data_IF_789146923302
#
_entry.id   IF_789146923302
#
_cell.length_a   1.000
_cell.length_b   1.000
_cell.length_c   1.000
_cell.angle_alpha   90.00
_cell.angle_beta   90.00
_cell.angle_gamma   90.00
#
_symmetry.space_group_name_H-M   'P 1'
#
loop_
_entity.id
_entity.type
_entity.pdbx_description
1 polymer ?
#
# COMPACT_ATOMS: atom_id res chain seq x y z
N UNK A 1 10.50 -2.78 19.67
CA UNK A 1 9.45 -2.52 20.84
C UNK A 1 8.31 -3.75 21.00
N UNK A 2 8.15 -3.75 21.82
CA UNK A 2 6.93 -5.01 22.55
C UNK A 2 5.36 -4.22 22.37
N UNK A 3 4.40 -4.00 21.52
CA UNK A 3 3.38 -3.56 22.03
C UNK A 3 2.63 -4.63 22.79
N UNK A 4 2.06 -3.06 23.50
CA UNK A 4 1.13 -4.05 24.94
C UNK A 4 -0.37 -3.30 24.33
N UNK A 5 -1.13 -3.78 24.04
CA UNK A 5 -2.83 -2.98 23.96
C UNK A 5 -3.33 -3.56 25.40
N UNK A 6 -3.31 -2.06 25.16
CA UNK A 6 -4.67 -2.12 27.38
C UNK A 6 -6.34 -2.02 26.67
N UNK A 7 -7.03 -1.91 27.14
CA UNK A 7 -8.76 -1.69 27.47
C UNK A 7 -8.47 -0.26 28.21
N UNK A 8 -8.77 1.00 28.09
CA UNK A 8 -9.18 1.74 29.27
C UNK A 8 -10.15 1.89 29.44
N UNK A 9 -11.09 2.16 30.71
CA UNK A 9 -12.25 2.92 30.53
C UNK A 9 -11.71 4.53 30.62
N UNK A 10 -12.32 5.30 29.70
CA UNK A 10 -12.38 6.65 30.42
C UNK A 10 -13.42 7.38 30.42
N UNK A 11 -13.60 7.93 31.59
CA UNK A 11 -15.01 8.40 32.43
C UNK A 11 -15.45 9.44 31.83
N UNK A 12 -14.14 10.34 31.47
CA UNK A 12 -14.32 11.64 30.36
C UNK A 12 -14.37 11.92 29.01
N UNK A 13 -15.08 11.05 28.58
CA UNK A 13 -15.80 10.54 26.89
C UNK A 13 -15.28 10.85 25.93
N UNK A 14 -13.58 10.56 26.24
CA UNK A 14 -12.66 11.07 25.14
C UNK A 14 -12.47 9.46 24.20
N UNK A 15 -12.84 10.30 23.15
CA UNK A 15 -12.88 9.61 21.64
C UNK A 15 -11.91 9.54 21.22
N UNK A 16 -10.82 8.35 21.02
CA UNK A 16 -9.69 8.25 20.10
C UNK A 16 -9.03 7.15 20.64
N UNK A 17 -8.17 6.97 19.56
CA UNK A 17 -6.87 5.83 20.05
C UNK A 17 -5.15 7.01 20.27
N UNK A 18 -5.00 6.56 21.21
CA UNK A 18 -3.92 7.39 21.94
C UNK A 18 -2.48 6.17 22.17
N UNK A 19 -1.43 7.24 21.22
CA UNK A 19 -0.38 6.55 20.85
C UNK A 19 0.82 6.94 21.56
N UNK A 20 1.36 6.16 22.99
CA UNK A 20 2.71 6.45 23.46
C UNK A 20 3.82 5.99 23.32
N UNK A 21 4.76 7.16 22.42
CA UNK A 21 6.12 6.57 21.99
C UNK A 21 6.61 7.98 21.92
N UNK A 22 8.29 7.67 21.40
CA UNK A 22 9.01 9.00 21.55
C UNK A 22 8.53 9.46 20.09
N UNK A 23 9.00 10.81 19.65
CA UNK A 23 8.05 11.15 18.58
C UNK A 23 9.11 10.93 17.73
N UNK A 24 10.08 10.21 17.54
CA UNK A 24 10.69 9.99 16.39
C UNK A 24 10.83 8.58 16.25
N UNK A 25 9.91 7.22 16.96
CA UNK A 25 9.85 6.34 16.97
C UNK A 25 9.14 5.52 15.56
N UNK A 26 9.66 4.70 14.57
CA UNK A 26 9.03 4.58 13.36
C UNK A 26 7.84 3.35 13.63
N UNK A 27 8.17 2.78 14.16
CA UNK A 27 6.48 1.56 14.82
C UNK A 27 5.21 2.40 15.28
N UNK A 28 5.52 3.77 16.06
CA UNK A 28 5.12 4.39 16.45
C UNK A 28 4.25 5.12 15.29
N UNK A 29 5.07 5.56 13.99
CA UNK A 29 4.48 6.47 13.17
C UNK A 29 3.41 5.39 12.62
N UNK A 30 3.78 4.39 12.27
CA UNK A 30 2.65 3.19 11.53
C UNK A 30 1.57 2.72 11.96
N UNK A 31 1.74 3.02 13.19
CA UNK A 31 0.05 2.22 14.32
C UNK A 31 -0.37 3.82 14.09
N UNK A 32 0.35 4.77 13.89
CA UNK A 32 -0.73 6.32 13.70
C UNK A 32 -1.23 6.36 12.45
N UNK A 33 -0.45 6.10 10.90
CA UNK A 33 -1.09 6.26 10.07
C UNK A 33 -1.87 5.18 9.94
N UNK A 34 -2.04 3.74 10.19
CA UNK A 34 -2.56 2.71 10.25
C UNK A 34 -4.37 3.17 10.92
N UNK A 35 -4.23 3.44 12.12
CA UNK A 35 -5.32 4.12 12.99
C UNK A 35 -6.12 4.88 12.30
N UNK A 36 -5.13 6.44 11.78
CA UNK A 36 -5.81 7.01 11.38
C UNK A 36 -6.60 6.21 9.30
N UNK A 37 -6.16 5.75 9.06
CA UNK A 37 -6.70 5.01 8.00
C UNK A 37 -7.67 4.31 8.18
N UNK A 38 -7.82 3.79 9.18
CA UNK A 38 -9.54 3.39 9.93
C UNK A 38 -10.47 4.30 9.92
N UNK A 39 -10.07 5.37 10.73
CA UNK A 39 -10.72 6.34 10.99
C UNK A 39 -11.35 7.08 10.01
N UNK A 40 -10.51 7.42 8.20
CA UNK A 40 -11.03 7.70 7.34
C UNK A 40 -11.93 7.01 6.61
N UNK A 41 -12.84 6.50 7.22
CA UNK A 41 -14.02 6.19 6.39
C UNK A 41 -14.42 6.81 4.77
N UNK A 42 -13.89 8.21 4.91
CA UNK A 42 -14.25 8.93 3.66
C UNK A 42 -13.63 8.98 2.43
N UNK A 43 -12.11 8.21 2.59
CA UNK A 43 -11.22 7.95 1.62
C UNK A 43 -11.28 7.00 0.63
N UNK A 44 -12.63 7.12 -0.22
CA UNK A 44 -12.37 6.11 -1.18
C UNK A 44 -11.55 5.84 -1.83
N UNK A 45 -11.00 5.16 -2.88
CA UNK A 45 -10.36 4.98 -4.14
C UNK A 45 -11.16 5.04 -5.04
N UNK A 46 -11.13 6.02 -6.10
CA UNK A 46 -12.05 6.67 -7.00
C UNK A 46 -11.30 6.29 -8.57
N UNK A 47 -11.88 5.44 -8.78
CA UNK A 47 -11.35 4.93 -10.30
C UNK A 47 -12.08 5.61 -11.42
N UNK A 48 -11.89 6.08 -12.31
CA UNK A 48 -12.39 6.57 -13.66
C UNK A 48 -11.79 6.01 -15.01
N UNK A 49 -13.02 5.41 -15.23
CA UNK A 49 -12.69 4.80 -16.35
C UNK A 49 -13.41 5.73 -17.61
N UNK A 50 -13.84 4.59 -18.78
CA UNK A 50 -14.44 5.67 -20.06
C UNK A 50 -15.90 5.16 -19.73
N UNK A 51 -16.00 7.09 -19.46
CA UNK A 51 -17.41 7.51 -19.24
C UNK A 51 -18.37 6.91 -18.17
N UNK A 52 -17.56 6.12 -17.13
CA UNK A 52 -17.90 5.98 -15.29
C UNK A 52 -16.94 6.46 -14.45
N UNK A 53 -17.32 6.33 -13.52
CA UNK A 53 -16.87 6.79 -12.14
C UNK A 53 -16.80 5.63 -10.80
N UNK A 54 -16.14 4.63 -10.64
CA UNK A 54 -15.94 3.77 -10.14
C UNK A 54 -15.09 3.42 -8.17
N UNK A 55 -16.10 3.28 -7.23
CA UNK A 55 -15.19 2.81 -5.92
C UNK A 55 -14.62 1.61 -6.19
N UNK A 56 -13.12 1.76 -6.01
CA UNK A 56 -12.83 0.53 -5.96
C UNK A 56 -12.00 0.43 -4.34
N UNK A 57 -12.19 -1.11 -4.31
CA UNK A 57 -11.74 -1.27 -3.00
C UNK A 57 -10.23 -1.79 -3.10
N UNK A 58 -9.49 -1.97 -2.05
CA UNK A 58 -8.11 -2.33 -2.17
C UNK A 58 -8.17 -3.87 -2.42
N UNK A 59 -8.76 -4.88 -2.14
CA UNK A 59 -9.07 -6.02 -2.49
C UNK A 59 -8.97 -6.48 -3.75
N UNK A 60 -9.49 -5.31 -4.81
CA UNK A 60 -9.79 -5.75 -6.62
C UNK A 60 -8.76 -5.13 -7.21
N UNK A 61 -7.65 -3.96 -6.06
CA UNK A 61 -6.72 -3.63 -6.96
C UNK A 61 -5.42 -4.23 -6.90
N UNK A 62 -4.96 -5.41 -8.33
CA UNK A 62 -3.99 -5.67 -8.11
C UNK A 62 -2.52 -4.88 -8.29
N UNK A 63 -2.38 -3.45 -8.56
CA UNK A 63 -1.71 -2.60 -8.69
C UNK A 63 -2.05 -1.35 -8.94
N UNK A 64 -1.25 -0.02 -8.31
CA UNK A 64 -1.37 1.05 -8.72
C UNK A 64 -0.22 1.73 -9.44
N UNK A 65 0.12 2.15 -10.88
CA UNK A 65 1.15 2.87 -11.57
C UNK A 65 1.00 3.87 -12.28
N UNK A 66 2.55 4.87 -12.01
CA UNK A 66 2.19 5.96 -13.27
C UNK A 66 2.38 5.89 -14.54
N UNK A 67 1.78 5.70 -15.40
CA UNK A 67 2.11 6.24 -17.02
C UNK A 67 2.00 7.52 -17.35
N UNK A 68 2.55 7.93 -18.22
CA UNK A 68 2.45 9.34 -19.00
C UNK A 68 2.25 10.35 -17.59
N UNK A 69 2.80 10.11 -16.48
CA UNK A 69 2.50 11.41 -15.34
C UNK A 69 1.04 11.63 -14.89
N UNK A 70 0.40 10.24 -15.46
CA UNK A 70 -1.01 10.10 -14.48
C UNK A 70 -0.93 8.28 -14.09
N UNK A 71 -1.64 8.43 -12.73
CA UNK A 71 -1.79 7.37 -12.39
C UNK A 71 -2.74 6.53 -12.68
N UNK A 72 -2.94 5.55 -12.04
CA UNK A 72 -4.01 3.99 -12.51
C UNK A 72 -3.92 2.82 -11.47
N UNK A 73 -5.01 2.53 -11.87
CA UNK A 73 -5.24 1.75 -10.32
C UNK A 73 -5.32 0.38 -11.95
N UNK A 74 -4.69 -1.13 -12.07
CA UNK A 74 -4.79 -1.98 -12.28
C UNK A 74 -5.48 -3.37 -11.71
N UNK A 75 -6.66 -3.66 -11.90
CA UNK A 75 -7.77 -4.70 -11.66
C UNK A 75 -7.40 -5.64 -12.23
N UNK A 76 -7.97 -7.11 -12.37
CA UNK A 76 -8.46 -8.15 -12.61
C UNK A 76 -8.21 -8.28 -14.82
N UNK A 77 -8.88 -6.83 -15.30
CA UNK A 77 -8.61 -7.35 -16.91
C UNK A 77 -9.30 -5.41 -17.07
N UNK A 78 -9.12 -5.15 -15.90
CA UNK A 78 -9.56 -3.43 -15.96
C UNK A 78 -8.18 -2.34 -15.75
N UNK A 79 -8.77 -1.15 -16.47
CA UNK A 79 -7.45 0.13 -15.68
C UNK A 79 -8.40 1.54 -15.44
N UNK A 80 -8.44 1.55 -14.47
CA UNK A 80 -8.83 3.32 -13.81
C UNK A 80 -7.88 3.77 -13.55
N UNK A 81 -8.02 5.18 -13.95
CA UNK A 81 -7.12 6.55 -13.53
C UNK A 81 -7.38 6.98 -12.51
N UNK A 82 -6.42 7.49 -11.45
CA UNK A 82 -6.92 7.85 -10.18
C UNK A 82 -6.53 9.15 -10.39
N UNK A 83 -7.31 9.92 -9.98
CA UNK A 83 -7.05 11.37 -9.71
C UNK A 83 -5.99 11.73 -8.78
N UNK A 84 -5.88 10.89 -7.68
CA UNK A 84 -5.07 11.05 -6.71
C UNK A 84 -3.40 11.19 -7.16
N UNK A 85 -2.20 11.75 -6.57
CA UNK A 85 -0.82 11.63 -7.25
C UNK A 85 -0.24 9.83 -6.19
N UNK A 86 0.30 9.24 -6.68
CA UNK A 86 1.36 7.61 -6.20
C UNK A 86 1.75 8.17 -4.74
N UNK A 87 1.97 9.03 -4.07
CA UNK A 87 2.36 9.50 -2.69
C UNK A 87 0.99 9.28 -2.16
N UNK A 88 0.15 9.71 -2.73
CA UNK A 88 -1.44 9.85 -1.76
C UNK A 88 -2.49 8.50 -1.35
N UNK A 89 -2.12 7.84 -2.72
CA UNK A 89 -2.78 6.43 -2.70
C UNK A 89 -1.82 5.56 -1.89
N UNK A 90 -0.32 5.78 -2.23
CA UNK A 90 0.33 4.93 -1.02
C UNK A 90 0.29 4.97 0.59
N UNK A 91 -0.55 6.55 0.87
CA UNK A 91 -0.83 6.70 1.94
C UNK A 91 -2.32 6.00 2.18
N UNK A 92 -3.07 5.96 1.37
CA UNK A 92 -4.52 5.56 1.05
C UNK A 92 -4.52 4.37 1.37
N UNK A 93 -3.66 3.91 0.93
CA UNK A 93 -3.45 2.21 1.10
C UNK A 93 -2.41 1.74 2.25
N UNK A 94 -2.30 2.41 3.29
CA UNK A 94 -1.33 2.16 4.28
C UNK A 94 -2.57 1.50 4.95
N UNK A 95 -1.63 0.26 5.94
CA UNK A 95 -2.64 -0.62 6.28
C UNK A 95 -3.42 -1.73 5.85
N UNK A 96 -3.17 -1.89 4.33
CA UNK A 96 -3.59 -2.63 3.27
C UNK A 96 -2.14 -3.50 3.05
N UNK A 97 -2.20 -4.55 2.33
CA UNK A 97 -1.16 -5.69 2.29
C UNK A 97 -0.41 -4.76 0.63
N UNK A 98 -0.21 -3.78 0.35
CA UNK A 98 0.57 -3.00 -0.42
C UNK A 98 1.97 -3.02 -0.49
N UNK A 99 3.07 -2.86 -0.72
CA UNK A 99 4.23 -2.36 -0.90
C UNK A 99 4.47 -1.83 -2.40
N UNK A 100 5.49 -0.51 -1.81
CA UNK A 100 5.67 0.06 -3.00
C UNK A 100 7.55 -0.97 -3.97
N UNK A 101 7.28 -0.97 -5.12
CA UNK A 101 8.07 -1.74 -5.81
C UNK A 101 9.33 -0.68 -6.35
N UNK A 102 8.77 0.66 -6.96
CA UNK A 102 9.64 1.77 -7.17
C UNK A 102 9.00 3.19 -7.77
N UNK A 103 9.62 3.88 -7.94
CA UNK A 103 8.95 5.23 -7.67
C UNK A 103 7.71 5.37 -8.20
N UNK A 104 7.18 4.46 -9.24
CA UNK A 104 6.08 4.65 -10.10
C UNK A 104 5.13 3.54 -10.17
N UNK A 105 5.49 2.29 -8.91
CA UNK A 105 4.58 1.12 -9.25
C UNK A 105 4.50 0.60 -7.36
N UNK A 106 3.03 0.66 -7.07
CA UNK A 106 3.07 -0.08 -5.75
C UNK A 106 1.83 -1.44 -6.25
N UNK A 107 2.03 -2.42 -5.71
CA UNK A 107 1.34 -3.75 -5.56
C UNK A 107 0.88 -4.39 -4.42
N UNK A 108 -0.26 -4.92 -4.58
CA UNK A 108 -0.77 -5.20 -3.39
C UNK A 108 0.20 -7.20 -3.40
N UNK A 109 0.36 -6.92 -2.62
CA UNK A 109 0.88 -8.57 -1.99
C UNK A 109 0.31 -9.34 -2.12
N UNK A 110 -0.86 -10.22 -2.47
CA UNK A 110 -2.02 -10.82 -2.46
C UNK A 110 -1.96 -11.13 -3.71
N UNK A 111 -1.69 -10.38 -4.89
CA UNK A 111 -2.01 -10.55 -5.98
C UNK A 111 -0.36 -10.96 -6.68
N UNK A 112 0.59 -10.81 -5.99
CA UNK A 112 1.82 -11.56 -6.58
C UNK A 112 1.87 -13.28 -6.98
N UNK A 113 2.18 -13.29 -8.50
CA UNK A 113 2.33 -14.59 -8.48
C UNK A 113 4.32 -15.34 -8.26
N UNK A 114 4.68 -14.63 -8.35
CA UNK A 114 6.08 -14.91 -8.45
C UNK A 114 7.07 -14.06 -8.68
N UNK A 115 8.00 -14.33 -7.86
CA UNK A 115 9.16 -13.40 -8.12
C UNK A 115 10.69 -13.82 -9.00
N UNK A 116 11.34 -13.27 -9.75
CA UNK A 116 12.50 -13.60 -10.60
C UNK A 116 13.93 -12.93 -10.33
N UNK A 117 14.80 -13.51 -9.34
CA UNK A 117 15.94 -12.63 -9.02
C UNK A 117 17.29 -12.68 -10.03
N UNK A 118 16.94 -13.75 -10.84
CA UNK A 118 17.60 -14.02 -12.36
C UNK A 118 18.90 -13.42 -12.63
N UNK A 119 18.84 -12.54 -12.71
CA UNK A 119 19.45 -11.67 -14.22
C UNK A 119 20.29 -9.90 -12.76
N UNK A 120 21.17 -10.63 -12.26
CA UNK A 120 22.42 -9.58 -11.86
C UNK A 120 21.94 -8.75 -10.78
N UNK A 121 21.33 -9.31 -9.69
CA UNK A 121 20.86 -8.69 -8.61
C UNK A 121 19.50 -7.95 -8.74
N UNK A 122 19.13 -8.27 -9.97
CA UNK A 122 17.58 -6.97 -10.08
C UNK A 122 16.73 -7.99 -9.60
N UNK A 123 15.47 -7.54 -8.80
CA UNK A 123 14.13 -8.67 -8.33
C UNK A 123 13.25 -7.52 -9.22
N UNK A 124 12.47 -9.16 -10.25
CA UNK A 124 11.21 -8.44 -10.51
C UNK A 124 10.12 -9.25 -9.86
N UNK A 125 9.05 -8.62 -9.84
CA UNK A 125 7.66 -8.98 -9.31
C UNK A 125 6.91 -9.38 -10.64
N UNK A 126 5.80 -10.38 -10.46
CA UNK A 126 5.10 -10.75 -11.66
C UNK A 126 3.82 -10.61 -10.89
N UNK A 127 2.70 -9.80 -10.99
CA UNK A 127 1.28 -10.12 -10.61
C UNK A 127 0.37 -11.07 -11.26
N UNK A 128 -0.73 -11.98 -10.77
CA UNK A 128 -1.68 -12.84 -11.58
C UNK A 128 -2.23 -12.09 -12.41
N UNK A 129 -2.48 -11.02 -12.51
CA UNK A 129 -3.12 -10.36 -13.60
C UNK A 129 -2.16 -10.38 -14.82
N UNK A 130 -0.93 -10.75 -14.90
CA UNK A 130 0.44 -10.85 -16.16
C UNK A 130 1.27 -9.42 -15.95
N UNK A 131 0.73 -8.41 -15.08
CA UNK A 131 1.74 -7.01 -15.08
C UNK A 131 3.03 -7.61 -14.13
N UNK A 132 4.06 -6.79 -14.69
CA UNK A 132 5.51 -6.91 -14.21
C UNK A 132 6.13 -6.13 -14.07
N UNK A 133 6.74 -5.62 -13.11
CA UNK A 133 7.09 -4.90 -12.95
C UNK A 133 8.74 -4.73 -11.74
N UNK A 134 10.17 -4.18 -11.99
CA UNK A 134 10.89 -4.31 -11.14
C UNK A 134 11.25 -3.89 -9.64
N UNK A 135 11.66 -4.05 -8.99
CA UNK A 135 11.76 -3.57 -7.71
C UNK A 135 13.15 -2.90 -7.56
N UNK A 136 12.83 -1.18 -7.02
CA UNK A 136 14.49 -0.32 -7.53
C UNK A 136 15.22 -0.80 -6.12
N UNK A 137 16.58 -0.76 -6.68
CA UNK A 137 17.65 -0.80 -5.37
C UNK A 137 17.65 -0.62 -3.73
N UNK A 138 16.72 0.67 -3.35
CA UNK A 138 16.44 0.84 -2.48
C UNK A 138 15.38 0.27 -1.66
N UNK A 139 14.35 -0.24 -2.43
CA UNK A 139 12.98 -1.19 -2.29
C UNK A 139 13.32 -2.06 -2.47
N UNK A 140 14.44 -3.40 -2.52
CA UNK A 140 14.58 -4.41 -2.52
C UNK A 140 14.64 -4.77 -0.79
N UNK A 141 15.33 -4.50 -0.47
CA UNK A 141 15.28 -4.86 1.10
C UNK A 141 14.02 -4.62 1.90
N UNK A 142 13.09 -3.88 1.49
CA UNK A 142 12.00 -3.58 2.48
C UNK A 142 10.82 -4.43 1.65
N UNK A 143 10.71 -4.70 0.34
CA UNK A 143 10.16 -6.01 -0.38
C UNK A 143 10.41 -7.23 0.48
N UNK A 144 11.78 -7.47 0.45
CA UNK A 144 12.17 -8.83 0.83
C UNK A 144 11.83 -9.22 2.48
N UNK A 145 11.59 -7.75 3.05
CA UNK A 145 11.29 -8.01 4.18
C UNK A 145 10.05 -8.40 4.60
N UNK A 146 8.99 -7.39 3.92
CA UNK A 146 7.82 -7.27 3.90
C UNK A 146 6.99 -8.74 3.49
N UNK A 147 7.60 -9.36 2.42
CA UNK A 147 6.99 -10.52 1.72
C UNK A 147 7.81 -11.78 2.74
N UNK A 148 9.09 -11.95 3.34
CA UNK A 148 9.78 -12.81 4.10
C UNK A 148 10.55 -13.78 3.08
N UNK A 149 10.97 -12.92 2.12
CA UNK A 149 11.98 -13.98 1.17
C UNK A 149 13.22 -14.35 1.56
N UNK A 150 13.57 -14.80 0.72
CA UNK A 150 15.26 -15.46 1.49
C UNK A 150 15.75 -16.02 0.32
N UNK A 151 15.88 -14.70 -0.76
CA UNK A 151 16.67 -14.90 -1.55
C UNK A 151 18.03 -13.94 -2.17
#
# INVERSE_FOLDING_TARGET
>A
MKLKCESISDDKHREGVFIYAPADDADAQRIKAFVESLASSDQMLMGYGEGEARVLTPDEVYCVVVEDNRVYALTKGEKYQLKERLYRVEELLCGFDFVKLNQSCIVNIKMIEGFDASLGGSLRVTLKNGYRDYVSRRQIKIVKERLGLRI
#
